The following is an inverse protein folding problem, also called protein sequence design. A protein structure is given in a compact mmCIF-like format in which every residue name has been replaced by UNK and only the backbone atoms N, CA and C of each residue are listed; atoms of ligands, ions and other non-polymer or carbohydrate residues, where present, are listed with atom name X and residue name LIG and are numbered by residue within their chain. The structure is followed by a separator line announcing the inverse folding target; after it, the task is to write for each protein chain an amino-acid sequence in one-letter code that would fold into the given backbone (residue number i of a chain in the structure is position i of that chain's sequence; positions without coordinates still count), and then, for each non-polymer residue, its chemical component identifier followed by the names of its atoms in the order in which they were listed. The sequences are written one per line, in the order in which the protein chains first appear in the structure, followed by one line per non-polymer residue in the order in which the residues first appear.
data_IF_759750016308
#
_entry.id   IF_759750016308
#
_cell.length_a   1.000
_cell.length_b   1.000
_cell.length_c   1.000
_cell.angle_alpha   90.00
_cell.angle_beta   90.00
_cell.angle_gamma   90.00
#
_symmetry.space_group_name_H-M   'P 1'
#
loop_
_entity.id
_entity.type
_entity.pdbx_description
1 polymer ?
#
# COMPACT_ATOMS: atom_id res chain seq x y z
N UNK A 1 3.21 12.88 -16.75
CA UNK A 1 2.53 11.35 -16.00
C UNK A 1 3.12 11.56 -14.73
N UNK A 2 2.54 10.45 -13.83
CA UNK A 2 3.14 10.10 -12.43
C UNK A 2 4.10 8.96 -13.04
N UNK A 3 5.35 8.45 -12.31
CA UNK A 3 6.13 7.31 -12.21
C UNK A 3 5.47 6.29 -11.75
N UNK A 4 4.69 6.40 -10.37
CA UNK A 4 3.90 5.02 -9.75
C UNK A 4 2.19 5.85 -9.86
N UNK A 5 1.34 4.38 -10.23
CA UNK A 5 -0.13 4.62 -9.90
C UNK A 5 -0.61 3.51 -9.02
N UNK A 6 -1.70 4.19 -8.13
CA UNK A 6 -2.13 3.25 -7.49
C UNK A 6 -3.22 3.17 -7.77
N UNK A 7 -4.14 2.31 -7.16
CA UNK A 7 -5.27 1.53 -8.17
C UNK A 7 -5.89 1.53 -6.49
N UNK A 8 -7.61 1.96 -6.11
CA UNK A 8 -7.80 1.30 -4.77
C UNK A 8 -8.68 1.94 -4.07
N UNK A 9 -9.20 1.97 -2.72
CA UNK A 9 -9.88 2.87 -2.09
C UNK A 9 -9.13 3.14 -1.31
N UNK A 10 -9.42 4.89 -1.08
CA UNK A 10 -9.37 5.46 -0.07
C UNK A 10 -10.46 5.82 0.86
N UNK A 11 -10.25 5.62 2.23
CA UNK A 11 -11.19 6.18 3.23
C UNK A 11 -11.44 7.51 3.78
N UNK A 12 -12.16 7.80 4.60
CA UNK A 12 -11.70 8.69 5.85
C UNK A 12 -11.13 8.18 7.02
N UNK A 13 -10.33 8.15 7.57
CA UNK A 13 -10.23 7.46 9.49
C UNK A 13 -10.14 8.27 10.34
N UNK A 14 -11.53 8.07 11.41
CA UNK A 14 -11.58 8.76 12.51
C UNK A 14 -10.43 7.91 13.37
N UNK A 15 -9.22 8.93 13.39
CA UNK A 15 -8.44 8.40 14.38
C UNK A 15 -8.73 9.13 15.65
N UNK A 16 -8.95 8.00 17.17
CA UNK A 16 -8.99 8.55 18.36
C UNK A 16 -7.93 9.62 18.95
N UNK A 17 -7.98 10.80 19.74
CA UNK A 17 -7.60 11.53 20.43
C UNK A 17 -7.23 10.83 21.48
N UNK A 18 -7.62 10.14 22.09
CA UNK A 18 -6.92 9.28 23.61
C UNK A 18 -7.03 7.72 22.94
N UNK A 19 -6.54 6.57 24.01
CA UNK A 19 -6.65 5.36 24.04
C UNK A 19 -7.65 5.02 24.95
N UNK A 20 -8.88 4.07 24.71
CA UNK A 20 -10.34 4.07 25.16
C UNK A 20 -11.17 2.88 24.37
N UNK A 21 -12.29 2.74 24.72
CA UNK A 21 -13.23 1.42 24.18
C UNK A 21 -13.65 2.66 23.02
N UNK A 22 -14.20 2.57 22.26
CA UNK A 22 -14.82 3.12 20.61
C UNK A 22 -15.76 3.91 21.39
N UNK A 23 -16.74 3.05 21.63
CA UNK A 23 -18.10 3.40 22.41
C UNK A 23 -17.76 5.10 23.91
N UNK A 24 -16.63 5.06 23.93
CA UNK A 24 -16.45 6.22 25.01
C UNK A 24 -15.73 7.44 24.43
N UNK A 25 -15.32 6.99 23.56
CA UNK A 25 -14.93 8.38 22.60
C UNK A 25 -15.37 9.21 22.34
N UNK A 26 -15.15 10.60 22.46
CA UNK A 26 -15.84 11.78 21.97
C UNK A 26 -15.38 12.13 20.71
N UNK A 27 -13.75 12.54 20.77
CA UNK A 27 -12.78 13.27 20.10
C UNK A 27 -12.49 12.86 19.26
N UNK A 28 -12.32 12.63 17.34
CA UNK A 28 -11.24 12.18 16.69
C UNK A 28 -10.58 12.65 15.73
N UNK A 29 -9.46 12.79 15.48
CA UNK A 29 -8.67 13.49 14.29
C UNK A 29 -9.23 12.75 12.82
N UNK A 30 -9.75 13.52 12.01
CA UNK A 30 -10.48 13.50 10.45
C UNK A 30 -8.76 12.92 9.78
N UNK A 31 -8.73 11.94 9.71
CA UNK A 31 -7.49 12.02 8.58
C UNK A 31 -7.62 10.83 7.26
N UNK A 32 -6.81 10.31 6.53
CA UNK A 32 -7.18 9.32 5.15
C UNK A 32 -6.21 8.58 5.42
N UNK A 33 -6.97 6.97 5.03
CA UNK A 33 -6.06 5.92 4.86
C UNK A 33 -6.55 5.06 3.80
N UNK A 34 -5.74 4.15 3.25
CA UNK A 34 -5.96 2.91 2.11
C UNK A 34 -4.67 3.01 1.70
N UNK A 35 -4.26 1.33 1.00
CA UNK A 35 -3.41 1.09 1.02
C UNK A 35 -1.93 1.37 -0.22
N UNK A 36 -3.39 1.65 -1.16
CA UNK A 36 -2.76 2.16 -2.34
C UNK A 36 -2.46 3.37 -2.29
N UNK A 37 -3.28 4.27 -1.57
CA UNK A 37 -3.44 6.01 -1.27
C UNK A 37 -2.24 5.92 -0.50
N UNK A 38 -1.77 5.04 0.32
CA UNK A 38 -0.56 5.12 1.25
C UNK A 38 1.08 5.41 0.52
N UNK A 39 0.85 4.33 -0.45
CA UNK A 39 1.76 4.48 -0.95
C UNK A 39 2.27 4.86 -1.66
N UNK A 40 0.84 5.59 -2.51
CA UNK A 40 1.15 7.37 -3.95
C UNK A 40 2.13 8.04 -2.20
N UNK A 41 1.65 8.25 -1.43
CA UNK A 41 1.68 9.23 -0.62
C UNK A 41 3.37 9.30 -0.39
N UNK A 42 3.52 7.95 0.47
CA UNK A 42 4.91 7.78 0.15
C UNK A 42 6.32 7.97 -0.70
N UNK A 43 5.53 7.62 -2.12
CA UNK A 43 6.36 7.65 -3.10
C UNK A 43 6.31 9.08 -3.34
N UNK A 44 5.52 10.01 -3.04
CA UNK A 44 5.78 10.99 -3.10
C UNK A 44 6.80 12.06 -2.46
N UNK A 45 6.42 11.62 -1.05
CA UNK A 45 7.03 11.91 -0.02
C UNK A 45 8.74 11.71 -0.19
N UNK A 46 9.27 10.68 -0.53
CA UNK A 46 10.39 10.55 -1.31
C UNK A 46 10.92 11.15 -2.46
N UNK A 47 10.28 12.06 -3.35
CA UNK A 47 10.64 12.80 -4.20
C UNK A 47 10.36 12.15 -5.43
N UNK A 48 9.69 11.30 -5.55
CA UNK A 48 8.95 10.73 -7.07
C UNK A 48 7.07 11.14 -7.03
N UNK A 49 7.16 11.17 -8.36
CA UNK A 49 5.55 11.24 -9.12
C UNK A 49 4.81 10.17 -8.59
N UNK A 50 3.95 10.76 -7.94
CA UNK A 50 2.78 9.34 -8.02
C UNK A 50 1.49 9.70 -8.50
N UNK A 51 0.46 8.83 -8.80
CA UNK A 51 -0.90 9.23 -8.91
C UNK A 51 -1.95 8.13 -8.51
N UNK A 52 -3.04 8.83 -8.29
CA UNK A 52 -3.94 7.72 -7.43
C UNK A 52 -5.38 7.68 -8.40
N UNK A 53 -5.73 6.27 -8.79
CA UNK A 53 -7.05 5.87 -9.71
C UNK A 53 -8.03 5.36 -8.37
N UNK A 54 -9.28 6.03 -8.44
CA UNK A 54 -9.87 5.70 -7.38
C UNK A 54 -11.18 6.14 -7.57
N UNK A 55 -12.63 5.77 -6.76
CA UNK A 55 -13.36 6.94 -6.66
C UNK A 55 -13.74 7.35 -5.23
N UNK A 56 -14.18 8.28 -4.92
CA UNK A 56 -14.76 8.65 -3.80
C UNK A 56 -16.40 9.20 -3.97
N UNK A 57 -17.21 9.30 -3.21
CA UNK A 57 -18.84 10.35 -2.95
C UNK A 57 -18.90 11.34 -3.22
N UNK A 58 -19.39 11.91 -3.87
CA UNK A 58 -20.22 13.33 -3.82
C UNK A 58 -20.29 14.04 -2.64
N UNK A 59 -19.49 14.17 -1.50
CA UNK A 59 -19.85 14.32 -0.07
C UNK A 59 -18.47 15.30 0.61
N UNK A 60 -18.35 15.68 1.63
CA UNK A 60 -17.36 16.02 2.40
C UNK A 60 -16.63 15.56 2.39
N UNK A 61 -16.90 14.27 2.56
CA UNK A 61 -15.38 13.32 2.74
C UNK A 61 -14.39 12.65 1.66
N UNK A 62 -15.28 12.62 0.43
CA UNK A 62 -15.03 12.54 -0.82
C UNK A 62 -13.66 14.02 -1.29
N UNK A 63 -14.43 15.03 -0.83
CA UNK A 63 -13.26 16.50 -0.95
C UNK A 63 -12.68 16.74 -0.48
N UNK A 64 -12.39 15.98 0.66
CA UNK A 64 -11.60 15.51 1.75
C UNK A 64 -10.61 14.88 1.54
N UNK A 65 -10.61 13.74 1.12
CA UNK A 65 -9.96 12.77 0.51
C UNK A 65 -8.80 13.29 -0.87
N UNK A 66 -9.82 14.19 -1.90
CA UNK A 66 -9.31 14.63 -3.06
C UNK A 66 -8.10 16.15 -2.51
N UNK A 67 -8.61 16.37 -1.30
CA UNK A 67 -7.70 17.82 -0.97
C UNK A 67 -6.54 17.17 -0.22
N UNK A 68 -6.35 15.99 0.32
CA UNK A 68 -5.76 15.65 0.83
C UNK A 68 -4.34 14.83 0.66
N UNK A 69 -4.92 14.22 -0.55
CA UNK A 69 -3.81 13.57 -1.92
C UNK A 69 -3.34 14.86 -2.69
N UNK A 70 -3.99 16.19 -3.18
CA UNK A 70 -3.53 17.07 -3.29
C UNK A 70 -2.26 18.13 -2.42
N UNK A 71 -2.28 17.93 -1.61
CA UNK A 71 -1.44 18.07 -0.42
C UNK A 71 -0.46 18.00 -0.33
N UNK A 72 -0.34 16.23 -1.00
CA UNK A 72 0.69 15.37 -0.49
C UNK A 72 1.09 15.51 -2.12
N UNK A 73 1.30 16.05 -2.98
CA UNK A 73 1.81 16.41 -4.42
C UNK A 73 0.97 14.81 -5.07
N UNK A 74 0.14 14.41 -4.74
CA UNK A 74 -0.57 13.09 -5.39
C UNK A 74 -1.13 13.93 -6.90
N UNK A 75 -1.24 13.28 -8.20
CA UNK A 75 -2.01 13.35 -8.97
C UNK A 75 -3.45 12.88 -8.54
N UNK A 76 -4.69 12.98 -9.06
CA UNK A 76 -5.73 12.91 -9.07
C UNK A 76 -6.80 13.13 -9.88
N UNK A 77 -5.81 13.45 -10.79
CA UNK A 77 -6.35 13.64 -12.72
C UNK A 77 -7.53 12.40 -13.09
N UNK A 78 -7.19 11.16 -12.41
CA UNK A 78 -7.76 10.36 -12.71
C UNK A 78 -8.93 9.40 -11.56
N UNK A 79 -9.41 10.38 -10.42
CA UNK A 79 -10.06 10.63 -9.68
C UNK A 79 -11.51 10.77 -9.73
N UNK A 80 -12.40 9.77 -9.64
CA UNK A 80 -13.88 10.08 -9.87
C UNK A 80 -14.49 10.47 -9.10
N UNK A 81 -15.27 11.18 -8.85
CA UNK A 81 -16.27 11.62 -8.17
C UNK A 81 -17.85 10.86 -8.73
N UNK A 82 -18.57 10.43 -7.45
CA UNK A 82 -19.66 9.90 -8.01
C UNK A 82 -20.44 9.63 -7.43
N UNK A 83 -21.99 9.53 -7.90
CA UNK A 83 -23.28 9.00 -6.33
C UNK A 83 -23.14 8.31 -5.52
N UNK A 84 -23.43 8.28 -4.20
CA UNK A 84 -22.82 7.59 -3.24
C UNK A 84 -22.00 8.25 -1.97
N UNK A 85 -21.24 7.28 -0.94
CA UNK A 85 -20.79 7.32 -0.15
C UNK A 85 -19.40 7.30 0.00
N UNK A 86 -18.72 8.33 1.01
CA UNK A 86 -17.07 7.88 0.60
C UNK A 86 -17.07 7.02 1.79
N UNK A 87 -16.16 6.06 1.46
CA UNK A 87 -15.71 4.88 2.81
C UNK A 87 -15.59 5.87 4.13
N UNK A 88 -15.51 5.52 5.16
CA UNK A 88 -15.29 5.74 6.51
C UNK A 88 -14.88 4.72 7.53
N UNK A 89 -13.79 4.96 8.33
CA UNK A 89 -13.55 3.52 9.09
C UNK A 89 -12.77 4.60 10.47
N UNK A 90 -12.92 4.07 11.86
CA UNK A 90 -12.60 4.45 12.45
C UNK A 90 -11.67 3.61 13.63
N UNK A 91 -10.43 4.41 14.12
CA UNK A 91 -9.83 3.40 15.09
C UNK A 91 -9.90 3.13 16.57
N UNK A 92 -9.79 2.28 17.27
CA UNK A 92 -9.91 1.60 18.61
C UNK A 92 -8.38 1.31 19.15
N UNK A 93 -7.54 2.22 19.70
CA UNK A 93 -6.56 2.07 20.49
C UNK A 93 -7.19 1.60 22.11
N UNK A 94 -6.68 0.62 22.10
CA UNK A 94 -6.79 -0.14 23.46
C UNK A 94 -5.39 0.23 25.02
N UNK A 95 -4.45 0.10 24.12
CA UNK A 95 -3.11 0.44 24.85
C UNK A 95 -2.61 -0.43 25.17
N UNK A 96 -3.17 -1.86 25.24
CA UNK A 96 -2.59 -3.22 25.24
C UNK A 96 -2.35 -3.94 24.39
N UNK A 97 -2.12 -3.75 23.01
CA UNK A 97 -1.88 -4.42 21.96
C UNK A 97 -2.73 -3.36 20.43
N UNK A 98 -2.50 -4.31 19.25
CA UNK A 98 -2.97 -3.37 18.19
C UNK A 98 -3.98 -2.38 17.99
N UNK A 99 -4.20 -1.63 17.35
CA UNK A 99 -4.86 -1.14 16.93
C UNK A 99 -6.74 -1.38 15.95
N UNK A 100 -7.47 -1.39 16.31
CA UNK A 100 -8.64 -2.22 15.45
C UNK A 100 -9.60 -1.09 14.83
N UNK A 101 -9.73 -1.30 13.75
CA UNK A 101 -10.41 -0.85 12.53
C UNK A 101 -11.86 -1.49 12.35
N UNK A 102 -12.63 -0.31 12.44
CA UNK A 102 -14.19 -0.54 12.62
C UNK A 102 -14.57 -0.28 11.30
N UNK A 103 -15.02 -0.41 10.13
CA UNK A 103 -15.34 -0.45 8.66
C UNK A 103 -17.02 -0.07 8.29
N UNK A 104 -16.80 0.94 7.47
CA UNK A 104 -18.09 1.36 6.80
C UNK A 104 -17.84 1.66 5.80
N UNK A 105 -17.61 1.25 5.16
CA UNK A 105 -17.13 0.74 3.46
C UNK A 105 -18.12 0.07 2.90
N UNK A 106 -19.29 -0.73 3.06
CA UNK A 106 -19.81 -2.09 2.15
C UNK A 106 -20.59 -0.79 1.07
N UNK A 107 -20.52 -1.22 -0.27
CA UNK A 107 -21.42 -0.45 -0.65
C UNK A 107 -21.09 1.00 -0.86
N UNK A 108 -19.74 1.68 -0.81
CA UNK A 108 -18.69 2.68 -0.75
C UNK A 108 -18.73 2.73 -2.19
N UNK A 109 -18.09 4.29 -2.40
CA UNK A 109 -17.84 4.88 -4.20
C UNK A 109 -16.98 4.24 -4.47
N UNK A 110 -15.99 4.26 -3.36
CA UNK A 110 -14.80 3.19 -4.16
C UNK A 110 -15.07 2.03 -4.14
N UNK A 111 -15.78 1.10 -3.73
CA UNK A 111 -16.24 -0.43 -4.34
C UNK A 111 -17.07 -0.56 -5.40
N UNK A 112 -17.48 1.06 -6.40
CA UNK A 112 -18.16 0.53 -7.43
C UNK A 112 -17.15 0.92 -8.49
N UNK A 113 -16.09 1.14 -8.56
CA UNK A 113 -15.31 1.39 -9.56
C UNK A 113 -15.08 0.22 -10.98
N UNK A 114 -15.08 0.77 -12.13
CA UNK A 114 -15.64 -0.21 -13.03
C UNK A 114 -14.30 0.29 -14.25
N UNK A 115 -14.18 -0.66 -15.17
CA UNK A 115 -12.79 -0.59 -16.15
C UNK A 115 -12.97 0.74 -17.03
N UNK A 116 -14.62 1.25 -17.30
CA UNK A 116 -14.89 2.24 -17.99
C UNK A 116 -13.95 3.71 -17.58
N UNK A 117 -13.82 3.76 -16.46
CA UNK A 117 -13.04 4.77 -15.31
C UNK A 117 -11.55 5.17 -15.83
N UNK A 118 -10.97 4.11 -16.70
CA UNK A 118 -9.63 4.28 -16.91
C UNK A 118 -9.22 4.19 -17.95
N UNK A 119 -8.48 5.76 -17.77
CA UNK A 119 -8.01 6.40 -19.49
C UNK A 119 -6.55 5.18 -19.83
N UNK A 120 -6.27 4.60 -21.08
CA UNK A 120 -5.35 4.29 -21.66
C UNK A 120 -3.89 5.24 -21.47
N UNK A 121 -4.36 6.58 -21.88
CA UNK A 121 -3.33 7.15 -21.63
C UNK A 121 -2.75 7.76 -20.22
N UNK A 122 -3.56 7.52 -19.30
CA UNK A 122 -3.19 7.64 -17.67
C UNK A 122 -2.12 6.80 -17.94
N UNK A 123 -1.86 5.62 -17.83
CA UNK A 123 -0.35 4.79 -18.30
C UNK A 123 0.48 5.18 -19.29
N UNK A 124 0.50 6.03 -20.01
CA UNK A 124 1.95 6.29 -20.86
C UNK A 124 2.80 7.07 -19.52
N UNK A 125 4.35 6.16 -19.67
CA UNK A 125 5.29 6.72 -19.11
C UNK A 125 5.33 6.92 -17.46
N UNK A 126 4.39 5.89 -17.02
CA UNK A 126 4.41 5.25 -16.04
C UNK A 126 5.49 4.05 -15.85
N UNK A 127 5.94 3.98 -14.98
CA UNK A 127 6.85 2.87 -14.08
C UNK A 127 6.43 1.58 -13.54
N UNK A 128 5.77 1.54 -12.58
CA UNK A 128 4.50 0.75 -11.57
C UNK A 128 3.23 1.15 -11.71
N UNK A 129 2.74 0.17 -11.77
CA UNK A 129 1.33 0.44 -11.72
C UNK A 129 0.94 -0.58 -10.16
N UNK A 130 0.39 -0.30 -9.02
CA UNK A 130 0.08 -0.51 -8.10
C UNK A 130 -0.93 -0.60 -7.48
N UNK A 131 -1.28 -2.06 -6.86
CA UNK A 131 -2.78 -2.28 -6.57
C UNK A 131 -2.14 -3.71 -5.07
N UNK A 132 -3.28 -3.40 -4.42
CA UNK A 132 -3.49 -4.36 -3.63
C UNK A 132 -4.34 -5.73 -3.48
N UNK A 133 -4.41 -6.83 -2.28
CA UNK A 133 -5.07 -7.75 -2.49
C UNK A 133 -6.87 -6.99 -1.38
N UNK A 134 -6.76 -6.08 -1.72
CA UNK A 134 -7.98 -5.50 -0.63
C UNK A 134 -8.78 -5.17 -1.40
N UNK A 135 -8.44 -4.42 -2.92
CA UNK A 135 -9.15 -3.42 -4.03
C UNK A 135 -10.12 -4.72 -4.92
N UNK A 136 -9.20 -5.80 -5.05
CA UNK A 136 -10.49 -7.11 -5.86
C UNK A 136 -11.29 -7.65 -4.79
N UNK A 137 -10.95 -7.29 -3.77
CA UNK A 137 -11.72 -8.27 -2.71
C UNK A 137 -13.29 -7.14 -2.14
N UNK A 138 -13.19 -6.13 -2.78
CA UNK A 138 -14.46 -4.66 -2.60
C UNK A 138 -15.71 -5.13 -3.37
N UNK A 139 -15.99 -5.65 -4.51
CA UNK A 139 -16.64 -6.03 -5.13
C UNK A 139 -15.93 -6.36 -6.83
N UNK A 140 -17.33 -7.41 -7.51
CA UNK A 140 -17.24 -7.96 -8.65
C UNK A 140 -16.77 -6.45 -9.44
N UNK A 141 -17.07 -5.86 -9.50
CA UNK A 141 -16.73 -4.88 -10.77
C UNK A 141 -15.10 -4.38 -10.46
N UNK A 142 -14.42 -3.28 -8.70
CA UNK A 142 -13.22 -3.25 -8.53
C UNK A 142 -12.35 -4.48 -9.24
N UNK A 143 -12.70 -5.90 -9.06
CA UNK A 143 -11.90 -7.24 -9.02
C UNK A 143 -11.80 -6.81 -10.78
N UNK A 144 -13.06 -6.70 -11.60
CA UNK A 144 -12.28 -6.30 -13.07
C UNK A 144 -11.65 -5.75 -13.72
N UNK A 145 -12.29 -4.43 -12.77
CA UNK A 145 -11.13 -3.02 -13.00
C UNK A 145 -9.62 -3.68 -12.88
N UNK A 146 -9.35 -4.05 -11.37
CA UNK A 146 -7.63 -4.69 -11.16
C UNK A 146 -7.21 -5.13 -12.06
N UNK A 147 -7.86 -6.06 -12.81
CA UNK A 147 -7.17 -7.23 -13.38
C UNK A 147 -6.90 -6.54 -15.22
N UNK A 148 -8.38 -5.60 -15.87
CA UNK A 148 -8.12 -4.77 -16.67
C UNK A 148 -7.20 -3.82 -16.74
N UNK A 149 -6.65 -3.34 -15.29
CA UNK A 149 -5.84 -2.57 -16.05
C UNK A 149 -4.24 -2.87 -15.42
N UNK A 150 -4.12 -4.33 -14.79
CA UNK A 150 -2.96 -5.05 -14.96
C UNK A 150 -2.95 -5.69 -16.66
N UNK A 151 -3.75 -5.42 -17.33
CA UNK A 151 -3.52 -5.49 -18.72
C UNK A 151 -3.31 -4.60 -19.40
N UNK A 152 -3.75 -3.71 -19.15
CA UNK A 152 -3.27 -2.21 -19.36
C UNK A 152 -2.18 -1.62 -19.40
N UNK A 153 -1.38 -2.17 -18.49
CA UNK A 153 -0.19 -1.54 -17.64
C UNK A 153 0.94 -2.69 -18.14
N UNK A 154 0.30 -3.94 -18.79
CA UNK A 154 1.54 -4.63 -19.53
C UNK A 154 1.54 -4.48 -20.67
N UNK A 155 0.78 -3.98 -21.37
CA UNK A 155 0.28 -3.69 -22.86
C UNK A 155 1.00 -2.51 -23.08
N UNK A 156 0.99 -1.77 -22.24
CA UNK A 156 1.89 -0.24 -22.03
C UNK A 156 3.43 -0.44 -21.43
N UNK A 157 4.01 -1.90 -21.49
CA UNK A 157 4.95 -2.14 -20.66
C UNK A 157 5.14 -1.30 -19.39
N UNK A 158 4.66 -1.26 -18.74
CA UNK A 158 4.60 -0.82 -17.17
C UNK A 158 4.34 -2.12 -16.54
N UNK A 159 5.65 -2.22 -15.45
CA UNK A 159 5.80 -2.95 -14.45
C UNK A 159 4.27 -2.87 -13.33
N UNK A 160 3.95 -4.39 -13.38
CA UNK A 160 2.83 -4.38 -12.08
C UNK A 160 3.34 -4.67 -10.85
N UNK A 161 2.94 -4.02 -9.90
CA UNK A 161 3.67 -4.16 -8.52
C UNK A 161 1.82 -4.52 -7.43
N UNK A 162 1.93 -5.59 -6.55
CA UNK A 162 0.94 -6.26 -6.31
C UNK A 162 0.98 -6.60 -4.41
N UNK A 163 0.82 -6.36 -4.07
CA UNK A 163 0.73 -6.28 -2.36
C UNK A 163 -0.57 -7.14 -1.80
N UNK A 164 -0.38 -8.54 -1.57
CA UNK A 164 -1.59 -9.70 -1.26
C UNK A 164 -2.15 -8.65 -0.16
N UNK A 165 -1.62 -7.70 0.89
CA UNK A 165 -2.78 -7.41 1.89
C UNK A 165 -3.91 -8.16 2.43
N UNK A 166 -3.94 -9.16 2.68
CA UNK A 166 -4.93 -9.96 3.09
C UNK A 166 -5.99 -9.26 3.92
N UNK A 167 -7.47 -9.28 3.35
CA UNK A 167 -7.91 -8.93 4.69
C UNK A 167 -9.03 -9.72 4.78
N UNK A 168 -9.70 -10.88 5.46
CA UNK A 168 -10.08 -11.55 5.52
C UNK A 168 -12.23 -11.37 6.14
N UNK A 169 -11.67 -9.71 6.40
CA UNK A 169 -13.76 -9.26 6.54
C UNK A 169 -14.11 -8.97 5.55
N UNK A 170 -13.55 -8.69 4.26
CA UNK A 170 -13.73 -8.48 2.63
C UNK A 170 -14.17 -9.94 2.17
N UNK A 171 -13.68 -11.00 2.16
CA UNK A 171 -13.79 -12.19 1.60
C UNK A 171 -13.37 -13.66 2.03
N UNK A 172 -13.60 -14.86 1.88
CA UNK A 172 -12.85 -16.15 2.75
C UNK A 172 -11.36 -16.56 1.88
N UNK A 173 -10.71 -16.94 3.11
CA UNK A 173 -9.17 -17.79 2.58
C UNK A 173 -9.49 -17.92 1.02
N UNK A 174 -10.87 -19.53 0.63
CA UNK A 174 -10.74 -19.91 -0.77
C UNK A 174 -10.72 -18.95 -1.68
N UNK A 175 -11.88 -17.50 -1.42
CA UNK A 175 -12.07 -16.85 -2.69
C UNK A 175 -10.55 -15.89 -3.00
N UNK A 176 -9.96 -15.56 -1.37
CA UNK A 176 -8.84 -14.74 -1.94
C UNK A 176 -7.79 -16.17 -2.52
N UNK A 177 -7.90 -17.04 -2.19
CA UNK A 177 -6.79 -17.68 -3.07
C UNK A 177 -7.08 -18.01 -4.07
N UNK A 178 -8.13 -18.34 -4.60
CA UNK A 178 -8.64 -18.47 -6.09
C UNK A 178 -8.64 -17.37 -6.87
N UNK A 179 -8.55 -16.05 -6.24
CA UNK A 179 -8.30 -14.88 -7.19
C UNK A 179 -7.18 -13.96 -7.18
N UNK A 180 -6.60 -14.12 -6.04
CA UNK A 180 -5.01 -13.72 -6.00
C UNK A 180 -3.94 -14.71 -7.24
N UNK A 181 -4.32 -16.11 -7.13
CA UNK A 181 -4.01 -17.05 -7.85
C UNK A 181 -3.53 -16.72 -9.08
N UNK A 182 -4.96 -16.18 -9.80
CA UNK A 182 -5.26 -15.13 -11.34
C UNK A 182 -4.49 -14.28 -11.49
N UNK A 183 -3.95 -13.06 -10.18
CA UNK A 183 -3.25 -12.01 -10.30
C UNK A 183 -1.92 -12.75 -10.70
N UNK A 184 -1.40 -13.41 -9.47
CA UNK A 184 0.24 -13.67 -9.59
C UNK A 184 1.42 -14.04 -11.04
N UNK A 185 0.36 -14.52 -11.70
CA UNK A 185 1.32 -14.82 -13.22
C UNK A 185 1.46 -13.88 -13.94
N UNK A 186 0.22 -12.13 -13.56
CA UNK A 186 0.40 -11.27 -13.95
C UNK A 186 1.26 -10.33 -13.42
N UNK A 187 1.90 -10.47 -12.61
CA UNK A 187 2.69 -9.48 -11.50
C UNK A 187 4.29 -9.77 -11.86
N UNK A 188 4.75 -8.26 -11.99
CA UNK A 188 5.88 -8.39 -12.12
C UNK A 188 6.89 -8.41 -10.46
N UNK A 189 6.29 -7.38 -9.29
CA UNK A 189 6.39 -7.76 -7.80
C UNK A 189 5.54 -7.51 -7.20
N UNK A 190 6.00 -8.56 -6.28
CA UNK A 190 4.93 -9.57 -5.45
C UNK A 190 5.34 -9.12 -4.20
N UNK A 191 4.52 -8.83 -3.28
CA UNK A 191 4.76 -8.63 -1.67
C UNK A 191 3.62 -9.32 -1.45
N UNK A 192 4.09 -9.61 -0.11
CA UNK A 192 3.36 -11.01 0.84
C UNK A 192 3.71 -10.39 2.08
N UNK A 193 3.17 -10.74 3.65
CA UNK A 193 3.79 -11.53 4.84
C UNK A 193 4.20 -13.04 4.66
N UNK A 194 4.70 -12.92 5.84
CA UNK A 194 4.99 -14.93 5.68
C UNK A 194 3.08 -15.27 6.05
N UNK A 195 3.03 -14.71 6.60
CA UNK A 195 1.48 -15.45 7.57
C UNK A 195 0.66 -15.16 5.92
N UNK A 196 0.50 -15.04 5.04
CA UNK A 196 -0.24 -14.54 3.93
C UNK A 196 0.30 -15.73 3.01
N UNK A 197 1.71 -15.73 2.78
CA UNK A 197 1.85 -17.01 1.87
C UNK A 197 1.51 -18.27 2.84
N UNK A 198 1.31 -18.34 3.76
CA UNK A 198 1.21 -19.70 4.62
C UNK A 198 -0.54 -19.92 4.32
N UNK A 199 -0.88 -18.55 4.73
CA UNK A 199 -2.51 -18.48 3.94
C UNK A 199 -3.02 -19.27 2.50
N UNK A 200 -1.72 -18.26 1.47
CA UNK A 200 -2.20 -18.35 0.12
C UNK A 200 -1.89 -19.76 -0.31
N UNK A 201 -0.62 -20.58 -0.28
CA UNK A 201 0.55 -21.16 -1.16
C UNK A 201 0.43 -22.51 0.16
N UNK A 202 0.53 -22.75 1.90
CA UNK A 202 0.39 -23.77 2.23
C UNK A 202 1.79 -23.42 2.64
N UNK A 203 2.98 -22.69 2.38
CA UNK A 203 4.40 -22.64 2.57
C UNK A 203 4.70 -21.40 3.74
N UNK A 204 5.04 -22.12 5.27
CA UNK A 204 5.99 -20.89 5.61
C UNK A 204 7.44 -20.82 5.82
N UNK A 205 7.88 -21.10 4.75
CA UNK A 205 9.44 -20.42 4.70
C UNK A 205 9.49 -19.41 3.59
N UNK A 206 10.36 -18.21 4.19
CA UNK A 206 10.00 -17.21 3.05
C UNK A 206 11.13 -17.47 2.11
N UNK A 207 12.14 -18.44 1.61
CA UNK A 207 12.93 -18.73 1.25
C UNK A 207 11.71 -19.81 0.30
N UNK A 208 11.27 -21.26 0.47
CA UNK A 208 9.99 -21.57 -0.27
C UNK A 208 9.59 -20.60 -1.33
N UNK A 209 8.50 -19.63 -0.01
CA UNK A 209 7.60 -18.78 -0.82
C UNK A 209 8.09 -18.22 -2.17
N UNK A 210 9.48 -17.45 -1.80
CA UNK A 210 9.88 -16.38 -3.21
C UNK A 210 10.46 -17.63 -3.94
N UNK A 211 10.64 -18.65 -3.74
CA UNK A 211 11.17 -19.82 -4.57
C UNK A 211 9.55 -20.41 -5.48
N UNK A 212 8.68 -20.09 -5.35
CA UNK A 212 7.59 -20.92 -5.80
C UNK A 212 7.19 -20.09 -6.32
N UNK A 213 6.81 -18.55 -5.98
CA UNK A 213 6.20 -17.39 -6.65
C UNK A 213 7.49 -16.75 -8.08
N UNK A 214 8.50 -17.03 -7.97
CA UNK A 214 9.52 -16.85 -8.84
C UNK A 214 9.41 -17.92 -10.04
N UNK A 215 8.70 -19.01 -10.03
CA UNK A 215 8.40 -20.25 -11.05
C UNK A 215 7.13 -20.06 -11.35
N UNK A 216 6.53 -18.69 -10.89
CA UNK A 216 4.94 -18.73 -11.26
C UNK A 216 4.67 -17.41 -12.28
N UNK A 217 5.99 -16.51 -12.21
CA UNK A 217 5.37 -15.29 -12.61
C UNK A 217 6.03 -13.85 -12.34
N UNK A 218 5.96 -13.96 -11.06
CA UNK A 218 6.72 -12.58 -10.73
C UNK A 218 8.05 -12.54 -10.86
N UNK A 219 8.89 -11.43 -11.28
CA UNK A 219 10.23 -11.51 -11.25
C UNK A 219 11.24 -11.10 -10.23
N UNK A 220 10.36 -10.33 -9.13
CA UNK A 220 10.79 -10.36 -7.76
C UNK A 220 9.94 -10.24 -6.65
N UNK A 221 10.15 -11.14 -5.75
CA UNK A 221 9.33 -11.33 -4.69
C UNK A 221 9.61 -10.79 -3.25
N UNK A 222 8.97 -10.50 -2.62
CA UNK A 222 9.30 -9.63 -1.39
C UNK A 222 8.55 -10.12 -0.17
N UNK A 223 9.21 -11.03 0.91
CA UNK A 223 8.59 -11.61 2.39
C UNK A 223 9.04 -10.46 3.05
N UNK A 224 7.63 -9.69 3.40
CA UNK A 224 7.48 -9.06 4.89
C UNK A 224 7.64 -9.98 6.02
N UNK A 225 8.77 -9.51 6.95
CA UNK A 225 9.03 -10.54 8.00
C UNK A 225 8.62 -9.71 9.17
N UNK A 226 8.31 -8.15 9.41
CA UNK A 226 7.78 -7.60 10.27
C UNK A 226 9.27 -6.92 11.12
N UNK A 227 9.11 -7.09 12.53
CA UNK A 227 10.13 -6.93 13.01
C UNK A 227 11.89 -7.52 12.84
N UNK A 228 11.89 -8.35 12.13
CA UNK A 228 12.66 -9.34 11.73
C UNK A 228 13.43 -8.86 10.47
N UNK A 229 12.87 -7.77 9.39
CA UNK A 229 12.84 -6.97 8.46
C UNK A 229 12.42 -7.47 6.71
N UNK A 230 12.64 -7.83 5.88
CA UNK A 230 12.36 -8.64 4.51
C UNK A 230 13.39 -9.79 4.05
N UNK A 231 12.42 -10.63 3.53
CA UNK A 231 13.69 -11.38 2.61
C UNK A 231 13.10 -11.47 1.00
N UNK A 232 13.81 -10.32 0.39
CA UNK A 232 14.19 -10.58 -1.28
C UNK A 232 14.40 -11.21 -2.04
N UNK A 233 13.92 -11.79 -3.66
CA UNK A 233 14.51 -12.18 -4.43
C UNK A 233 14.37 -12.22 -5.47
N UNK A 234 14.93 -12.31 -6.38
CA UNK A 234 14.87 -12.33 -8.17
C UNK A 234 15.77 -13.06 -8.48
N UNK A 235 15.65 -13.14 -10.41
CA UNK A 235 16.47 -14.59 -10.71
C UNK A 235 18.32 -14.43 -10.45
N UNK A 236 18.67 -13.70 -9.33
CA UNK A 236 20.13 -13.65 -9.50
C UNK A 236 20.22 -13.90 -7.80
N UNK A 237 19.38 -14.22 -6.90
CA UNK A 237 19.25 -14.96 -5.87
C UNK A 237 18.42 -14.59 -4.47
N UNK A 238 18.26 -14.79 -3.42
CA UNK A 238 17.83 -14.58 -2.57
C UNK A 238 18.56 -13.63 -1.22
N UNK A 239 17.85 -12.61 -0.84
CA UNK A 239 18.47 -11.92 0.04
C UNK A 239 17.78 -11.66 1.20
N UNK A 240 18.34 -11.75 2.72
CA UNK A 240 18.00 -11.21 3.82
C UNK A 240 18.23 -9.57 4.34
N UNK A 241 17.14 -9.12 4.68
CA UNK A 241 17.99 -7.35 4.48
C UNK A 241 16.98 -7.60 6.26
N UNK A 242 17.61 -7.22 6.77
CA UNK A 242 17.38 -6.90 8.41
C UNK A 242 16.57 -5.75 8.57
N UNK A 243 15.61 -5.95 9.63
CA UNK A 243 14.57 -4.83 9.80
C UNK A 243 15.65 -3.50 10.69
N UNK A 244 15.13 -2.28 10.17
CA UNK A 244 15.92 -1.12 10.78
C UNK A 244 15.31 -0.71 12.09
N UNK A 245 16.71 -0.81 12.90
CA UNK A 245 15.89 -0.87 15.01
C UNK A 245 15.84 0.70 15.38
N UNK A 246 16.21 1.55 14.74
CA UNK A 246 16.18 3.20 14.95
C UNK A 246 15.32 3.59 15.62
N UNK A 247 14.18 3.02 16.08
CA UNK A 247 12.72 3.83 16.08
C UNK A 247 11.63 3.02 17.53
N UNK A 248 11.17 3.80 18.14
CA UNK A 248 10.39 3.24 18.87
C UNK A 248 9.18 3.25 18.09
N UNK A 249 8.11 2.19 18.07
CA UNK A 249 7.16 1.71 17.32
C UNK A 249 5.89 2.12 17.98
N UNK A 250 5.13 3.16 17.58
CA UNK A 250 3.91 3.52 18.23
C UNK A 250 2.29 3.00 17.56
N UNK A 251 2.05 3.16 15.99
CA UNK A 251 0.95 2.22 15.40
C UNK A 251 2.02 1.63 13.98
N UNK A 252 1.64 0.48 13.94
CA UNK A 252 2.17 -0.45 13.08
C UNK A 252 1.29 -0.30 11.79
N UNK A 253 0.45 0.48 11.75
CA UNK A 253 -0.50 0.68 10.15
C UNK A 253 0.16 1.72 9.76
N UNK A 254 0.29 1.16 8.43
CA UNK A 254 1.18 1.71 7.54
C UNK A 254 2.43 1.40 7.15
N UNK A 255 2.80 0.75 7.91
CA UNK A 255 4.38 0.05 7.65
C UNK A 255 4.52 -0.94 6.33
N UNK A 256 3.58 -1.65 6.25
CA UNK A 256 3.32 -2.40 5.10
C UNK A 256 3.62 -1.58 3.85
N UNK A 257 2.63 -0.88 3.73
CA UNK A 257 2.61 0.30 2.72
C UNK A 257 3.73 1.21 2.28
N UNK A 258 4.61 1.82 3.63
CA UNK A 258 5.86 2.23 3.89
C UNK A 258 6.95 1.62 3.42
N UNK A 259 6.55 0.29 3.20
CA UNK A 259 7.88 -0.53 2.66
C UNK A 259 7.81 -0.58 1.24
N UNK A 260 6.51 -1.12 1.07
CA UNK A 260 6.43 -1.05 -0.61
C UNK A 260 5.94 0.29 -1.43
N UNK A 261 6.05 1.50 -1.00
CA UNK A 261 6.64 2.91 -1.70
C UNK A 261 8.22 3.05 -1.10
N UNK A 262 8.76 2.32 -0.26
CA UNK A 262 10.27 2.80 -0.35
C UNK A 262 10.63 1.61 -1.03
N UNK A 263 10.59 0.56 -1.68
CA UNK A 263 10.99 -0.63 -2.32
C UNK A 263 10.80 -0.08 -4.02
N UNK A 264 9.62 0.61 -4.03
CA UNK A 264 9.25 1.03 -5.65
C UNK A 264 10.09 1.97 -5.55
N UNK A 265 10.27 3.30 -4.80
CA UNK A 265 11.61 4.49 -5.13
C UNK A 265 12.95 3.38 -5.01
N UNK A 266 13.21 2.61 -4.54
CA UNK A 266 14.47 2.37 -4.81
C UNK A 266 15.04 1.86 -6.00
N UNK A 267 13.89 1.30 -6.60
CA UNK A 267 13.55 0.38 -8.10
C UNK A 267 13.94 1.99 -8.83
N UNK A 268 12.81 3.08 -8.67
CA UNK A 268 12.96 4.28 -9.56
C UNK A 268 14.37 4.68 -9.21
N UNK A 269 14.81 4.95 -8.38
CA UNK A 269 16.78 5.09 -8.50
C UNK A 269 17.24 4.60 -9.01
N UNK A 270 17.17 3.40 -9.41
CA UNK A 270 18.16 2.06 -10.14
C UNK A 270 18.91 1.25 -9.09
N UNK A 271 18.47 1.32 -8.09
CA UNK A 271 19.16 0.24 -6.88
C UNK A 271 18.58 -1.14 -7.50
N UNK A 272 19.49 -2.03 -7.05
CA UNK A 272 19.25 -3.70 -6.33
C UNK A 272 18.44 -3.69 -5.63
N UNK A 273 17.54 -5.08 -5.73
CA UNK A 273 16.43 -5.11 -4.93
C UNK A 273 16.81 -5.17 -3.07
N UNK A 274 17.99 -5.53 -2.93
CA UNK A 274 18.60 -5.54 -1.58
C UNK A 274 18.82 -4.59 -1.21
N UNK A 275 18.78 -3.28 -2.13
CA UNK A 275 19.17 -1.80 -1.38
C UNK A 275 17.56 -1.11 -1.59
N UNK A 276 16.85 -1.55 -2.21
CA UNK A 276 15.58 -1.28 -2.11
C UNK A 276 14.82 -1.93 -1.25
N UNK A 277 14.88 -3.27 -0.98
CA UNK A 277 14.08 -3.62 0.51
C UNK A 277 14.83 -2.75 1.57
N UNK A 278 16.38 -2.58 1.84
CA UNK A 278 16.39 -1.79 2.93
C UNK A 278 16.00 -0.46 2.88
N UNK A 279 15.82 0.11 2.06
CA UNK A 279 14.39 1.45 2.01
C UNK A 279 13.26 1.07 2.29
N UNK A 280 12.70 -0.11 1.82
CA UNK A 280 11.60 -0.40 2.15
C UNK A 280 11.50 -0.16 3.90
N UNK A 281 12.50 -1.22 4.35
CA UNK A 281 12.46 -1.72 5.39
C UNK A 281 12.55 -0.32 6.08
N UNK A 282 13.02 0.95 5.91
CA UNK A 282 13.40 1.97 6.72
C UNK A 282 12.28 3.00 6.71
N UNK A 283 11.56 3.25 5.50
CA UNK A 283 10.04 3.74 5.21
C UNK A 283 9.06 3.01 6.01
N UNK A 284 8.83 1.82 6.02
CA UNK A 284 8.09 1.15 6.97
C UNK A 284 8.24 1.21 8.62
N UNK A 285 9.57 1.38 9.07
CA UNK A 285 9.99 1.22 10.30
C UNK A 285 9.33 2.89 10.63
N UNK A 286 9.38 3.94 9.47
CA UNK A 286 9.28 5.17 9.85
C UNK A 286 7.66 5.71 10.30
N UNK A 287 7.07 4.79 9.14
CA UNK A 287 5.28 4.99 9.10
C UNK A 287 4.95 4.50 10.94
N UNK A 288 5.61 3.80 11.15
CA UNK A 288 5.19 3.24 12.87
C UNK A 288 5.46 4.13 13.87
N UNK A 289 5.86 5.03 13.80
CA UNK A 289 6.57 6.26 14.40
C UNK A 289 5.49 7.11 15.13
N UNK A 290 4.68 7.21 14.48
CA UNK A 290 3.23 7.96 14.59
C UNK A 290 1.81 7.62 14.77
N UNK A 291 1.22 7.71 15.06
CA UNK A 291 -0.48 7.56 14.94
C UNK A 291 -0.99 7.72 13.32
N UNK A 292 -1.65 7.23 12.61
CA UNK A 292 -2.01 7.01 11.66
C UNK A 292 -1.69 6.62 10.33
N UNK A 293 -2.36 6.06 9.15
CA UNK A 293 -2.16 5.46 8.21
C UNK A 293 -0.61 5.97 7.30
N UNK A 294 -0.68 7.39 7.57
CA UNK A 294 0.16 7.91 5.89
C UNK A 294 0.99 9.02 6.95
N UNK A 295 0.53 9.62 8.42
CA UNK A 295 1.26 10.62 8.85
C UNK A 295 3.14 10.24 9.20
N UNK A 296 3.38 9.22 9.67
CA UNK A 296 5.01 9.09 9.95
C UNK A 296 5.40 8.70 8.55
N UNK A 297 4.60 8.64 7.51
CA UNK A 297 5.58 8.05 6.32
C UNK A 297 6.93 9.41 6.28
N UNK A 298 7.97 8.99 5.57
CA UNK A 298 9.20 10.06 5.75
C UNK A 298 9.26 10.91 4.60
N UNK A 299 10.09 11.50 4.00
CA UNK A 299 10.28 12.81 3.01
C UNK A 299 11.48 11.97 3.06
N UNK A 300 11.88 12.14 1.61
CA UNK A 300 13.52 12.04 1.49
C UNK A 300 14.80 12.53 2.03
N UNK A 301 14.31 13.48 2.66
CA UNK A 301 15.32 14.24 3.45
C UNK A 301 15.70 13.61 4.55
N UNK A 302 14.57 13.40 5.32
CA UNK A 302 14.25 12.39 6.72
C UNK A 302 15.17 10.99 6.12
N UNK A 303 14.93 10.35 5.36
CA UNK A 303 15.88 9.65 5.08
C UNK A 303 16.89 9.11 4.68
N UNK A 304 17.55 10.45 3.99
CA UNK A 304 18.90 10.82 3.99
C UNK A 304 19.72 11.29 5.31
N UNK A 305 19.13 11.67 6.33
CA UNK A 305 19.76 11.88 7.57
C UNK A 305 19.84 10.61 8.17
N UNK A 306 18.62 9.74 8.16
CA UNK A 306 19.25 8.20 8.63
C UNK A 306 20.14 7.55 7.99
N UNK A 307 20.68 7.64 6.71
CA UNK A 307 21.77 7.34 6.07
C UNK A 307 23.09 8.01 6.67
N UNK A 308 22.99 8.96 7.16
CA UNK A 308 23.99 9.79 7.56
C UNK A 308 24.63 10.46 6.30
N UNK A 309 23.64 10.55 5.27
CA UNK A 309 24.36 11.46 4.00
C UNK A 309 23.99 12.80 3.95
N UNK A 310 23.07 13.44 4.96
CA UNK A 310 22.93 15.00 5.76
C UNK A 310 22.74 14.81 7.12
N UNK A 311 23.58 16.21 7.81
CA UNK A 311 23.95 16.90 8.70
C UNK A 311 22.48 17.21 9.53
N UNK A 312 22.12 16.54 10.48
CA UNK A 312 20.89 17.09 11.50
C UNK A 312 21.05 18.27 11.99
N UNK A 313 21.05 19.64 12.14
CA UNK A 313 21.00 20.27 12.47
C UNK A 313 20.25 20.65 14.33
N UNK A 314 21.27 19.88 15.30
CA UNK A 314 20.12 20.26 16.21
C UNK A 314 20.69 21.07 16.88
N UNK A 315 19.53 21.98 17.75
CA UNK A 315 19.28 23.38 18.04
C UNK A 315 19.41 22.48 19.92
#
# INVERSE_FOLDING_TARGET
MPEVVGLGEIMVVMDPLRNGPLSTIELFRKTIGGAEGNVCIGVSRLGHSAGWIGRVGNDEFGRFIISSLRSENVDVSCAKIVEGFTGVYFKERRGLGDTRAFYYRKGSAGSTITPEDISTEYFRDVKFFHTTGITPALSESARKTVIHCIEMAKSSGVQVSFDVNLRLKLWSKEKAKEEINKIIPKTDIFFLTLDEGEILLGLNSPQEIIGYLLSTGPRIVCVKLGKEGSMVGDNRGIYSVPAFTGFSSVDNVGAGDGFVAGFLVGLLKGWDIKDSALLGNIVGAYATTTTGDNDGLPTWEEVEEFLGKREVIRR
#
